data_IF_809757998251
#
_entry.id   IF_809757998251
#
_cell.length_a   1.000
_cell.length_b   1.000
_cell.length_c   1.000
_cell.angle_alpha   90.00
_cell.angle_beta   90.00
_cell.angle_gamma   90.00
#
_symmetry.space_group_name_H-M   'P 1'
#
loop_
_entity.id
_entity.type
_entity.pdbx_description
1 polymer ?
#
# COMPACT_ATOMS: atom_id res chain seq x y z
N UNK A 1 -12.11 26.46 39.73
CA UNK A 1 -12.77 25.05 39.16
C UNK A 1 -11.38 24.06 38.61
N UNK A 2 -11.22 22.82 39.45
CA UNK A 2 -10.60 21.95 39.24
C UNK A 2 -10.59 21.54 37.55
N UNK A 3 -10.15 21.46 36.48
CA UNK A 3 -9.68 20.70 35.36
C UNK A 3 -9.67 19.19 35.61
N UNK A 4 -10.02 18.32 35.28
CA UNK A 4 -9.90 16.83 35.35
C UNK A 4 -8.81 16.85 35.01
N UNK A 5 -7.95 15.46 35.92
CA UNK A 5 -7.07 14.99 35.46
C UNK A 5 -7.45 13.91 34.75
N UNK A 6 -6.75 13.95 33.59
CA UNK A 6 -6.89 12.74 32.37
C UNK A 6 -6.09 11.95 32.20
N UNK A 7 -5.61 10.42 32.79
CA UNK A 7 -4.60 9.66 32.53
C UNK A 7 -4.23 8.81 30.95
N UNK A 8 -3.68 9.32 30.69
CA UNK A 8 -3.14 8.33 29.21
C UNK A 8 -2.05 7.55 28.95
N UNK A 9 -2.60 6.35 28.18
CA UNK A 9 -1.83 4.93 28.05
C UNK A 9 -1.17 5.17 26.49
N UNK A 10 -0.17 5.69 26.27
CA UNK A 10 0.98 5.65 24.71
C UNK A 10 1.54 4.51 24.87
N UNK A 11 1.29 3.38 23.77
CA UNK A 11 1.97 2.34 23.10
C UNK A 11 2.54 2.34 22.17
N UNK A 12 3.87 2.42 22.55
CA UNK A 12 4.53 2.72 20.66
C UNK A 12 5.11 1.28 19.95
N UNK A 13 5.27 1.54 18.65
CA UNK A 13 5.76 0.07 17.78
C UNK A 13 4.74 -1.28 18.09
N UNK A 14 3.81 -0.58 18.09
CA UNK A 14 2.74 -1.50 18.32
C UNK A 14 3.37 -2.97 18.16
N UNK A 15 2.58 -3.86 18.01
CA UNK A 15 2.75 -5.03 17.94
C UNK A 15 1.33 -5.88 17.75
N UNK A 16 1.27 -7.26 17.16
CA UNK A 16 0.11 -8.13 17.18
C UNK A 16 0.29 -8.67 18.41
N UNK A 17 0.83 -9.25 19.56
CA UNK A 17 1.29 -9.84 20.42
C UNK A 17 0.36 -8.20 21.71
N UNK A 18 0.15 -7.27 21.08
CA UNK A 18 -0.16 -5.75 21.99
C UNK A 18 -1.51 -6.30 21.92
N UNK A 19 -2.20 -7.31 21.51
CA UNK A 19 -3.80 -7.15 21.72
C UNK A 19 -3.91 -7.57 22.67
N UNK A 20 -4.89 -7.38 23.17
CA UNK A 20 -5.48 -7.93 24.39
C UNK A 20 -6.11 -7.05 25.58
N UNK A 21 -6.97 -7.21 26.55
CA UNK A 21 -7.57 -6.71 27.35
C UNK A 21 -6.84 -5.99 28.75
N UNK A 22 -6.85 -4.29 28.19
CA UNK A 22 -6.23 -3.71 29.22
C UNK A 22 -7.23 -3.19 30.18
N UNK A 23 -6.98 -3.03 31.46
CA UNK A 23 -7.49 -2.29 32.63
C UNK A 23 -6.98 -0.97 33.18
N UNK A 24 -7.55 -0.10 33.49
CA UNK A 24 -7.48 1.21 33.64
C UNK A 24 -8.10 1.09 35.25
N UNK A 25 -7.27 0.82 36.04
CA UNK A 25 -7.27 0.54 38.03
C UNK A 25 -7.19 2.19 38.56
N UNK A 26 -8.31 2.59 38.89
CA UNK A 26 -8.03 4.07 39.90
C UNK A 26 -8.25 3.63 41.14
N UNK A 27 -7.65 4.42 41.77
CA UNK A 27 -7.42 4.14 43.24
C UNK A 27 -7.21 5.32 43.73
N UNK A 28 -8.82 5.98 44.64
CA UNK A 28 -8.71 7.42 45.57
C UNK A 28 -8.77 7.17 46.79
N UNK A 29 -8.30 7.51 47.76
CA UNK A 29 -8.45 7.15 48.79
C UNK A 29 -9.50 7.98 49.35
N UNK A 30 -10.51 7.32 50.20
CA UNK A 30 -11.91 7.40 50.03
C UNK A 30 -13.24 7.57 49.49
N UNK A 31 -12.68 6.72 48.02
CA UNK A 31 -13.22 6.30 47.21
C UNK A 31 -13.48 5.11 46.63
N UNK A 32 -14.43 4.60 46.16
CA UNK A 32 -14.36 3.08 45.70
C UNK A 32 -13.44 3.08 43.97
N UNK A 33 -12.64 2.19 44.18
CA UNK A 33 -11.41 1.66 43.44
C UNK A 33 -12.62 1.48 41.78
N UNK A 34 -12.57 2.31 40.42
CA UNK A 34 -12.81 2.22 39.43
C UNK A 34 -12.15 1.48 38.24
N UNK A 35 -12.47 0.42 38.17
CA UNK A 35 -12.14 -0.58 37.25
C UNK A 35 -12.71 -0.42 35.62
N UNK A 36 -12.12 0.28 34.70
CA UNK A 36 -12.60 0.57 33.29
C UNK A 36 -11.71 -0.40 32.41
N UNK A 37 -12.61 -1.63 31.64
CA UNK A 37 -11.96 -2.36 31.09
C UNK A 37 -12.07 -1.98 29.45
N UNK A 38 -10.92 -2.21 28.84
CA UNK A 38 -11.08 -2.14 26.62
C UNK A 38 -10.55 -3.08 26.64
N UNK A 39 -10.73 -3.43 25.26
CA UNK A 39 -10.72 -4.60 24.24
C UNK A 39 -9.61 -3.63 23.44
N UNK A 40 -8.27 -4.07 23.13
CA UNK A 40 -7.32 -3.43 22.18
C UNK A 40 -7.15 -4.34 21.10
N UNK A 41 -7.34 -4.08 20.07
CA UNK A 41 -7.01 -4.96 18.85
C UNK A 41 -5.84 -4.87 17.87
N UNK A 42 -4.98 -5.01 17.89
CA UNK A 42 -4.26 -4.53 16.76
C UNK A 42 -4.63 -5.35 15.36
N UNK A 43 -4.61 -4.77 14.01
CA UNK A 43 -4.76 -5.20 12.98
C UNK A 43 -3.36 -5.38 12.02
N UNK A 44 -3.15 -6.32 10.96
CA UNK A 44 -1.91 -6.28 10.64
C UNK A 44 -2.44 -5.82 8.96
N UNK A 45 -1.85 -4.97 8.26
CA UNK A 45 -2.58 -4.29 6.71
C UNK A 45 -2.62 -5.56 5.84
N UNK A 46 -3.68 -5.66 5.14
CA UNK A 46 -4.26 -6.53 4.47
C UNK A 46 -3.55 -6.11 2.90
N UNK A 47 -3.17 -7.27 2.54
CA UNK A 47 -2.33 -6.93 1.06
C UNK A 47 -3.06 -7.75 0.13
N UNK A 48 -2.24 -7.28 -0.87
CA UNK A 48 -2.57 -7.87 -2.59
C UNK A 48 -1.26 -9.35 -2.92
N UNK A 49 -1.64 -10.21 -3.53
CA UNK A 49 -0.87 -11.23 -3.42
C UNK A 49 -0.57 -11.38 -5.20
N UNK A 50 0.51 -12.50 -5.50
CA UNK A 50 0.75 -12.74 -6.66
C UNK A 50 0.56 -11.65 -7.72
N UNK A 51 1.47 -10.36 -7.48
CA UNK A 51 1.63 -9.25 -7.82
C UNK A 51 2.61 -9.56 -9.29
N UNK A 52 2.62 -9.35 -10.88
CA UNK A 52 2.80 -10.25 -12.19
C UNK A 52 2.42 -8.59 -12.91
N UNK A 53 3.59 -8.78 -13.76
CA UNK A 53 4.32 -7.31 -14.94
C UNK A 53 4.21 -8.00 -15.99
N UNK A 54 3.41 -8.09 -16.85
CA UNK A 54 3.62 -8.84 -18.25
C UNK A 54 3.88 -7.79 -19.23
N UNK A 55 5.06 -7.37 -19.72
CA UNK A 55 5.51 -6.10 -20.85
C UNK A 55 5.40 -6.74 -21.94
N UNK A 56 5.15 -5.70 -23.20
CA UNK A 56 5.42 -5.69 -24.35
C UNK A 56 6.23 -4.07 -25.11
N UNK A 57 6.61 -3.93 -25.92
CA UNK A 57 7.35 -2.70 -26.31
C UNK A 57 6.58 -1.70 -26.00
N UNK A 58 5.19 -1.75 -25.56
CA UNK A 58 4.41 -0.11 -25.44
C UNK A 58 3.08 -0.35 -24.04
N UNK A 59 2.61 -1.52 -23.86
CA UNK A 59 2.34 -1.39 -22.79
C UNK A 59 2.74 -2.10 -21.64
N UNK A 60 2.16 -2.62 -20.53
CA UNK A 60 2.51 -3.48 -19.14
C UNK A 60 1.11 -4.05 -18.87
N UNK A 61 1.19 -4.78 -18.75
CA UNK A 61 -0.52 -5.83 -18.13
C UNK A 61 -0.06 -6.00 -16.35
N UNK A 62 -0.75 -5.37 -15.44
CA UNK A 62 -0.34 -5.79 -14.55
C UNK A 62 -1.64 -6.53 -13.52
N UNK A 63 -1.16 -7.64 -13.46
CA UNK A 63 -2.42 -8.25 -12.11
C UNK A 63 -2.05 -8.64 -11.39
N UNK A 64 -2.59 -8.91 -10.12
CA UNK A 64 -2.73 -9.05 -8.47
C UNK A 64 -4.14 -9.93 -8.33
N UNK A 65 -4.04 -10.37 -6.99
CA UNK A 65 -4.64 -11.20 -6.58
C UNK A 65 -5.40 -10.62 -4.90
N UNK A 66 -6.81 -10.84 -4.74
CA UNK A 66 -7.18 -10.26 -3.71
C UNK A 66 -7.10 -10.99 -2.51
N UNK A 67 -6.35 -10.66 -1.17
CA UNK A 67 -6.90 -11.57 0.30
C UNK A 67 -8.46 -11.34 0.49
N UNK A 68 -9.06 -11.98 1.32
CA UNK A 68 -10.18 -12.38 1.17
C UNK A 68 -10.35 -11.72 2.61
N UNK A 69 -11.72 -10.87 2.14
CA UNK A 69 -12.57 -10.09 3.24
C UNK A 69 -13.08 -8.69 2.54
N UNK A 70 -13.23 -7.48 3.11
CA UNK A 70 -13.72 -6.57 2.73
C UNK A 70 -13.14 -6.13 0.91
N UNK A 71 -13.76 -4.88 0.21
CA UNK A 71 -12.88 -4.65 -1.02
C UNK A 71 -11.61 -3.64 -0.35
N UNK A 72 -10.44 -3.95 -0.86
CA UNK A 72 -9.17 -3.00 -0.76
C UNK A 72 -9.35 -2.07 -1.94
N UNK A 73 -8.97 -0.78 -1.36
CA UNK A 73 -9.07 0.17 -2.43
C UNK A 73 -7.33 0.53 -2.71
N UNK A 74 -7.18 -0.10 -4.34
CA UNK A 74 -6.05 0.09 -4.96
C UNK A 74 -5.70 1.13 -5.69
N UNK A 75 -4.56 1.69 -5.54
CA UNK A 75 -4.12 2.86 -6.77
C UNK A 75 -2.57 2.57 -7.50
N UNK A 76 -2.40 2.48 -8.38
CA UNK A 76 -1.65 2.66 -9.15
C UNK A 76 -0.91 3.70 -9.59
N UNK A 77 0.71 3.71 -9.47
CA UNK A 77 0.90 4.99 -9.94
C UNK A 77 2.22 4.53 -10.24
N UNK A 78 3.01 4.84 -11.99
CA UNK A 78 3.56 4.70 -12.85
C UNK A 78 5.03 5.68 -13.18
N UNK A 79 6.10 5.48 -13.12
CA UNK A 79 7.16 6.19 -13.32
C UNK A 79 8.10 6.13 -14.23
N UNK A 80 8.48 6.96 -15.22
CA UNK A 80 9.30 6.35 -16.16
C UNK A 80 10.91 6.76 -15.82
N UNK A 81 11.76 6.09 -15.74
CA UNK A 81 13.13 6.20 -15.17
C UNK A 81 14.14 7.08 -16.05
N UNK A 82 14.13 7.83 -17.15
CA UNK A 82 15.26 8.05 -18.30
C UNK A 82 15.51 9.60 -17.71
N UNK A 83 15.41 9.87 -16.54
CA UNK A 83 16.52 11.31 -16.28
C UNK A 83 16.14 11.06 -14.59
N UNK A 84 16.82 12.65 -14.08
CA UNK A 84 17.31 12.15 -12.46
C UNK A 84 16.15 12.29 -11.96
N UNK A 85 14.79 12.80 -11.94
CA UNK A 85 14.18 12.86 -11.18
C UNK A 85 12.61 11.88 -11.91
N UNK A 86 12.82 11.02 -12.14
CA UNK A 86 11.74 10.22 -13.25
C UNK A 86 10.51 10.78 -14.13
N UNK A 87 9.48 10.45 -14.51
CA UNK A 87 8.21 11.57 -15.07
C UNK A 87 7.32 10.25 -14.94
N UNK A 88 6.44 10.76 -13.92
CA UNK A 88 4.83 9.99 -13.75
C UNK A 88 4.25 9.85 -15.44
N UNK A 89 3.73 9.03 -15.51
CA UNK A 89 3.82 8.52 -17.36
C UNK A 89 1.88 8.04 -16.96
N UNK A 90 1.49 7.36 -15.63
CA UNK A 90 0.45 6.78 -15.56
C UNK A 90 -0.09 6.64 -13.95
N UNK A 91 -1.12 7.06 -13.76
CA UNK A 91 -1.84 7.06 -12.58
C UNK A 91 -3.77 6.56 -12.66
N UNK A 92 -3.67 5.59 -11.67
CA UNK A 92 -5.20 5.46 -11.60
C UNK A 92 -5.25 5.09 -9.88
N UNK A 93 -6.83 5.44 -9.87
CA UNK A 93 -7.36 5.38 -8.16
C UNK A 93 -8.65 4.41 -8.47
N UNK A 94 -8.23 3.31 -7.46
CA UNK A 94 -9.74 2.17 -7.05
C UNK A 94 -9.24 1.47 -8.18
N UNK A 95 -8.13 1.01 -8.48
CA UNK A 95 -8.13 -0.27 -10.06
C UNK A 95 -8.30 -1.06 -9.78
N UNK A 96 -8.68 -2.28 -10.45
CA UNK A 96 -9.21 -3.82 -10.12
C UNK A 96 -8.54 -4.50 -11.06
N UNK A 97 -8.14 -5.74 -10.77
CA UNK A 97 -7.20 -6.38 -11.45
C UNK A 97 -7.95 -7.40 -12.58
N UNK A 98 -7.40 -7.63 -13.73
CA UNK A 98 -6.04 -7.02 -13.99
C UNK A 98 -6.00 -5.37 -14.80
N UNK A 99 -4.94 -4.85 -15.33
CA UNK A 99 -5.19 -3.30 -15.78
C UNK A 99 -4.20 -3.29 -16.56
N UNK A 100 -4.52 -2.80 -17.73
CA UNK A 100 -3.26 -2.72 -18.92
C UNK A 100 -2.86 -1.60 -19.13
N UNK A 101 -1.66 -0.95 -18.85
CA UNK A 101 -1.24 0.36 -19.15
C UNK A 101 -0.71 0.44 -20.40
N UNK A 102 -0.93 1.37 -21.54
CA UNK A 102 -0.80 1.82 -22.42
C UNK A 102 0.35 2.57 -22.78
N UNK A 103 0.79 2.97 -24.20
CA UNK A 103 1.17 4.12 -24.64
C UNK A 103 2.71 4.49 -24.00
N UNK A 104 3.75 3.53 -23.48
CA UNK A 104 4.50 3.04 -23.08
C UNK A 104 5.73 3.32 -24.23
N UNK A 105 7.03 3.98 -23.74
CA UNK A 105 8.24 3.61 -24.63
C UNK A 105 8.75 2.15 -24.85
N UNK A 106 9.18 1.96 -26.01
CA UNK A 106 10.05 0.49 -25.93
C UNK A 106 11.64 1.21 -25.21
N UNK A 107 12.08 -0.40 -24.78
CA UNK A 107 13.23 -0.60 -24.58
C UNK A 107 13.50 0.68 -23.03
N UNK A 108 12.73 0.86 -22.14
CA UNK A 108 12.22 1.72 -21.35
C UNK A 108 12.18 1.06 -19.93
N UNK A 109 13.12 1.66 -19.06
CA UNK A 109 12.61 1.16 -16.80
C UNK A 109 11.64 2.14 -17.19
N UNK A 110 11.15 1.43 -16.29
CA UNK A 110 9.85 2.18 -15.61
C UNK A 110 9.70 1.93 -13.37
N UNK A 111 8.99 2.49 -12.93
CA UNK A 111 8.55 1.94 -11.74
C UNK A 111 7.65 2.11 -11.28
N UNK A 112 6.83 0.89 -11.12
CA UNK A 112 5.20 0.74 -10.91
C UNK A 112 5.02 1.16 -8.66
N UNK A 113 4.10 1.97 -8.62
CA UNK A 113 3.67 1.96 -7.17
C UNK A 113 2.32 1.42 -7.19
N UNK A 114 2.45 0.61 -6.22
CA UNK A 114 0.93 -0.02 -5.73
C UNK A 114 0.28 0.29 -4.58
N UNK A 115 0.01 1.30 -4.55
CA UNK A 115 -0.43 1.72 -3.03
C UNK A 115 -1.82 0.73 -3.02
N UNK A 116 -1.80 0.14 -1.41
CA UNK A 116 -3.12 -0.86 -1.04
C UNK A 116 -3.97 0.00 0.19
N UNK A 117 -5.15 -0.29 0.79
CA UNK A 117 -5.56 0.82 1.53
C UNK A 117 -6.80 -0.10 1.79
N UNK A 118 -7.17 -0.66 3.56
CA UNK A 118 -8.33 -1.06 3.75
C UNK A 118 -8.80 -0.77 4.84
N UNK A 119 -9.01 0.67 4.84
CA UNK A 119 -9.70 1.60 5.67
C UNK A 119 -9.70 1.11 6.96
N UNK A 120 -8.75 0.51 7.61
CA UNK A 120 -8.41 -0.31 9.07
C UNK A 120 -7.20 0.06 9.68
N UNK A 121 -6.75 -0.06 8.45
CA UNK A 121 -4.77 0.28 8.54
C UNK A 121 -4.38 1.73 7.69
N UNK A 122 -2.83 1.96 8.37
CA UNK A 122 -2.70 2.69 7.37
C UNK A 122 -1.89 2.14 5.98
N UNK A 123 -1.89 2.95 4.72
CA UNK A 123 -2.17 2.65 3.92
C UNK A 123 -0.77 2.19 3.04
N UNK A 124 0.05 1.08 2.82
CA UNK A 124 1.06 0.73 2.61
C UNK A 124 1.16 0.65 0.86
N UNK A 125 2.77 0.99 0.22
CA UNK A 125 3.12 0.74 -1.29
C UNK A 125 3.86 -0.39 -1.66
N UNK A 126 3.48 -1.14 -2.72
CA UNK A 126 4.44 -1.79 -3.22
C UNK A 126 5.51 -1.28 -3.98
N UNK A 127 6.68 -1.71 -4.69
CA UNK A 127 7.14 -1.06 -5.06
C UNK A 127 7.83 -2.13 -6.68
N UNK A 128 7.40 -2.13 -8.05
CA UNK A 128 8.20 -2.78 -8.67
C UNK A 128 8.87 -1.82 -9.59
N UNK A 129 10.29 -2.98 -10.45
CA UNK A 129 10.87 -2.11 -11.70
C UNK A 129 10.86 -3.40 -12.60
N UNK A 130 10.30 -2.40 -13.92
CA UNK A 130 10.11 -3.34 -15.16
C UNK A 130 10.70 -2.71 -16.36
N UNK A 131 11.03 -3.49 -17.30
CA UNK A 131 11.27 -2.37 -18.35
C UNK A 131 10.35 -3.40 -19.39
N UNK A 132 10.12 -2.17 -20.73
CA UNK A 132 9.23 -2.57 -21.71
C UNK A 132 10.23 -3.55 -22.28
N UNK A 133 9.75 -4.30 -23.67
CA UNK A 133 10.56 -4.71 -24.81
C UNK A 133 11.12 -3.97 -25.72
N UNK A 134 12.14 -4.79 -26.20
CA UNK A 134 12.30 -3.50 -27.78
C UNK A 134 11.68 -3.67 -28.58
N UNK A 135 11.25 -2.39 -29.42
CA UNK A 135 10.44 -2.53 -30.36
C UNK A 135 10.57 -3.19 -31.39
N UNK A 136 10.42 -4.34 -32.13
CA UNK A 136 10.42 -4.69 -33.56
C UNK A 136 10.70 -4.01 -34.74
N UNK A 137 10.06 -2.67 -34.35
CA UNK A 137 10.08 -1.75 -36.21
C UNK A 137 11.59 -1.37 -36.42
N UNK A 138 12.57 -1.47 -35.14
CA UNK A 138 13.46 -0.82 -34.86
C UNK A 138 14.47 -1.51 -35.67
N UNK A 139 14.23 -3.41 -36.09
CA UNK A 139 15.00 -4.03 -36.56
C UNK A 139 14.97 -4.00 -38.22
N UNK A 140 13.81 -3.45 -38.97
CA UNK A 140 13.94 -3.35 -40.54
C UNK A 140 15.16 -1.94 -40.63
N UNK A 141 15.83 -1.35 -39.87
CA UNK A 141 16.37 0.12 -40.50
C UNK A 141 17.94 -0.62 -40.90
N UNK A 142 18.17 -1.51 -40.47
CA UNK A 142 19.54 -2.56 -40.64
C UNK A 142 19.32 -3.95 -41.64
N UNK A 143 18.65 -3.10 -42.79
CA UNK A 143 19.17 -3.87 -43.58
C UNK A 143 19.50 -3.17 -44.83
N UNK A 144 21.23 -3.89 -45.11
CA UNK A 144 21.65 -3.44 -46.04
C UNK A 144 21.86 -3.85 -47.62
#
# INVERSE_FOLDING_TARGET
MNTPYCWELEIRNVQLSDSGSYMCHVNANQQPSVNYTIEFQVKAPRTIQNLTIVTNDNSANVSWDVQQGPQLKIGLRLVRRTGLNGQEVFSQMNAISPVTITNLRAATPYKLFVTVNDSQTDPFEITELFNTAESSECLWFISF
#
